data_IF_993589742083
#
_entry.id   IF_993589742083
#
_cell.length_a   1.000
_cell.length_b   1.000
_cell.length_c   1.000
_cell.angle_alpha   90.00
_cell.angle_beta   90.00
_cell.angle_gamma   90.00
#
_symmetry.space_group_name_H-M   'P 1'
#
loop_
_entity.id
_entity.type
_entity.pdbx_description
1 polymer ?
#
# COMPACT_ATOMS: atom_id res chain seq x y z
N UNK A 1 -10.77 4.47 -17.46
CA UNK A 1 -9.17 4.31 -16.26
C UNK A 1 -9.63 3.09 -15.55
N UNK A 2 -9.10 1.65 -15.59
CA UNK A 2 -9.27 0.82 -15.28
C UNK A 2 -8.61 0.96 -13.80
N UNK A 3 -8.83 0.48 -12.89
CA UNK A 3 -8.60 0.27 -11.45
C UNK A 3 -7.98 -0.49 -10.91
N UNK A 4 -6.66 -0.74 -11.49
CA UNK A 4 -5.98 -1.88 -11.20
C UNK A 4 -5.81 -2.06 -9.77
N UNK A 5 -5.53 -3.49 -9.09
CA UNK A 5 -5.48 -3.74 -7.62
C UNK A 5 -3.92 -2.69 -7.53
N UNK A 6 -3.15 -2.70 -8.11
CA UNK A 6 -1.81 -1.84 -7.69
C UNK A 6 -2.13 -0.51 -7.59
N UNK A 7 -3.22 0.38 -8.21
CA UNK A 7 -3.89 1.48 -8.47
C UNK A 7 -4.45 1.42 -6.77
N UNK A 8 -5.38 1.35 -6.67
CA UNK A 8 -5.62 0.60 -5.04
C UNK A 8 -4.99 0.70 -3.83
N UNK A 9 -3.80 -0.76 -3.70
CA UNK A 9 -2.78 -0.23 -2.65
C UNK A 9 -2.09 0.29 -2.54
N UNK A 10 -1.73 1.31 -3.68
CA UNK A 10 -1.11 2.80 -3.62
C UNK A 10 -1.66 3.75 -2.90
N UNK A 11 -2.84 3.63 -3.02
CA UNK A 11 -3.99 4.77 -2.19
C UNK A 11 -4.45 4.61 -0.93
N UNK A 12 -4.29 3.14 -0.90
CA UNK A 12 -4.27 3.00 0.58
C UNK A 12 -2.84 3.28 1.55
N UNK A 13 -1.78 3.06 0.75
CA UNK A 13 -0.35 3.65 1.27
C UNK A 13 -0.31 4.91 1.58
N UNK A 14 -0.88 5.84 0.20
CA UNK A 14 -0.64 7.59 0.67
C UNK A 14 -1.52 7.50 1.89
N UNK A 15 -2.89 6.87 1.45
CA UNK A 15 -4.13 7.15 2.99
C UNK A 15 -3.08 7.05 4.51
N UNK A 16 -2.41 5.75 4.32
CA UNK A 16 -1.78 5.81 5.82
C UNK A 16 -0.80 6.58 5.89
N UNK A 17 0.37 6.67 5.08
CA UNK A 17 0.84 8.18 5.23
C UNK A 17 0.45 9.40 5.28
N UNK A 18 -0.71 9.88 5.11
CA UNK A 18 -1.12 11.14 5.32
C UNK A 18 -1.87 11.26 6.77
N UNK A 19 -2.80 9.97 7.43
CA UNK A 19 -2.80 9.74 8.30
C UNK A 19 -1.48 9.71 9.27
N UNK A 20 -0.69 8.93 9.23
CA UNK A 20 0.83 9.36 9.70
C UNK A 20 1.49 10.90 9.69
N UNK A 21 1.41 11.56 8.83
CA UNK A 21 1.88 12.57 8.88
C UNK A 21 1.02 13.42 9.88
N UNK A 22 -0.38 13.54 9.99
CA UNK A 22 -1.26 14.23 10.74
C UNK A 22 -1.08 13.75 12.19
N UNK A 23 -0.34 12.72 12.71
CA UNK A 23 -0.32 12.40 13.93
C UNK A 23 -0.94 11.61 14.06
N UNK A 24 -2.13 11.36 13.72
CA UNK A 24 -3.09 9.85 14.45
C UNK A 24 -2.40 9.03 14.37
N UNK A 25 -2.91 8.40 15.62
CA UNK A 25 -2.04 6.83 15.65
C UNK A 25 -3.52 5.92 15.83
N UNK A 26 -2.82 4.48 15.42
CA UNK A 26 -4.12 3.33 16.00
C UNK A 26 -3.69 2.81 17.20
N UNK A 27 -3.11 3.36 18.07
CA UNK A 27 -3.27 2.83 19.10
C UNK A 27 -2.24 2.01 18.98
N UNK A 28 -1.05 0.78 18.98
CA UNK A 28 0.12 0.17 19.63
C UNK A 28 0.64 -0.06 17.60
N UNK A 29 -0.49 -0.02 16.98
CA UNK A 29 -0.22 -0.16 15.31
C UNK A 29 0.89 1.30 14.65
N UNK A 30 2.02 1.02 14.14
CA UNK A 30 2.78 2.43 13.45
C UNK A 30 2.23 2.04 12.28
N UNK A 31 1.71 3.26 12.00
CA UNK A 31 0.50 3.54 10.83
C UNK A 31 2.24 3.66 9.57
N UNK A 32 3.16 4.26 9.92
CA UNK A 32 4.42 4.50 9.09
C UNK A 32 4.70 3.21 8.68
N UNK A 33 4.84 1.84 9.34
CA UNK A 33 5.05 0.45 9.09
C UNK A 33 4.21 -0.12 8.01
N UNK A 34 2.79 0.35 8.41
CA UNK A 34 1.42 -0.45 7.65
C UNK A 34 1.65 0.72 6.35
N UNK A 35 2.22 1.76 6.14
CA UNK A 35 1.82 2.29 5.25
C UNK A 35 3.23 1.95 4.07
N UNK A 36 3.77 1.67 4.23
CA UNK A 36 5.25 1.28 4.04
C UNK A 36 5.13 -0.87 3.24
N UNK A 37 4.44 -1.17 4.03
CA UNK A 37 4.12 -2.38 3.78
C UNK A 37 2.68 -2.63 2.62
N UNK A 38 1.82 -1.38 2.70
CA UNK A 38 1.21 -1.73 2.02
C UNK A 38 1.40 -1.03 0.53
N UNK A 39 2.56 0.08 0.24
CA UNK A 39 3.64 0.66 -0.86
C UNK A 39 4.13 -0.70 -1.37
N UNK A 40 5.07 -1.99 -0.70
CA UNK A 40 6.17 -2.45 -1.39
C UNK A 40 4.84 -3.81 -1.80
N UNK A 41 3.66 -3.73 -1.03
CA UNK A 41 3.02 -4.63 -1.77
C UNK A 41 2.30 -4.43 -3.29
N UNK A 42 2.05 -2.88 -3.37
CA UNK A 42 1.56 -2.78 -4.14
C UNK A 42 2.51 -2.66 -5.71
N UNK A 43 4.02 -2.85 -5.60
CA UNK A 43 4.79 -3.49 -6.43
C UNK A 43 5.22 -4.87 -6.62
N UNK A 44 4.44 -5.31 -5.73
CA UNK A 44 4.23 -7.01 -5.72
C UNK A 44 3.04 -7.49 -6.80
N UNK A 45 2.03 -6.64 -6.74
CA UNK A 45 1.27 -6.61 -7.59
C UNK A 45 0.78 -6.08 -8.42
N UNK A 46 1.82 -5.16 -9.10
CA UNK A 46 1.83 -4.58 -10.40
C UNK A 46 2.13 -4.72 -11.33
N UNK A 47 1.05 -5.21 -12.41
CA UNK A 47 0.86 -6.05 -13.88
C UNK A 47 1.93 -6.99 -14.03
N UNK A 48 2.85 -7.71 -13.27
CA UNK A 48 3.79 -8.79 -13.45
C UNK A 48 3.95 -9.45 -12.31
N UNK A 49 3.08 -9.77 -11.12
CA UNK A 49 3.19 -10.49 -9.87
C UNK A 49 3.14 -11.76 -10.10
N UNK A 50 4.46 -12.44 -10.15
CA UNK A 50 4.44 -13.62 -10.10
C UNK A 50 4.14 -14.16 -11.96
N UNK A 51 4.60 -14.33 -13.34
CA UNK A 51 4.61 -14.65 -13.81
C UNK A 51 4.84 -16.86 -13.76
N UNK A 52 4.15 -16.93 -12.91
CA UNK A 52 4.06 -18.44 -12.80
C UNK A 52 3.63 -18.84 -13.86
N UNK A 53 4.36 -18.75 -15.18
CA UNK A 53 4.61 -18.99 -16.43
C UNK A 53 4.97 -20.42 -16.20
N UNK A 54 4.03 -21.20 -16.03
CA UNK A 54 4.51 -23.16 -16.15
C UNK A 54 4.40 -22.71 -18.06
#
# INVERSE_FOLDING_TARGET
MSLTPRTILLLVAVILFLLAAFGIALGTLNLVTLGLAAFAAAFLLGDGGISLRR
#
